data_IF_255947517190
#
_entry.id   IF_255947517190
#
_cell.length_a   1.000
_cell.length_b   1.000
_cell.length_c   1.000
_cell.angle_alpha   90.00
_cell.angle_beta   90.00
_cell.angle_gamma   90.00
#
_symmetry.space_group_name_H-M   'P 1'
#
loop_
_entity.id
_entity.type
_entity.pdbx_description
1 polymer ?
#
# COMPACT_ATOMS: atom_id res chain seq x y z
N UNK A 1 -10.20 -18.24 -7.49
CA UNK A 1 -10.98 -17.04 -6.79
C UNK A 1 -10.76 -17.24 -5.85
N UNK A 2 -10.89 -16.39 -4.97
CA UNK A 2 -10.95 -16.35 -2.99
C UNK A 2 -12.55 -16.38 -2.89
N UNK A 3 -13.39 -16.99 -3.15
CA UNK A 3 -15.25 -16.81 -3.02
C UNK A 3 -15.17 -16.78 -1.95
N UNK A 4 -14.82 -17.62 -0.91
CA UNK A 4 -15.10 -18.24 0.30
C UNK A 4 -14.83 -17.38 1.63
N UNK A 5 -14.14 -16.77 0.78
CA UNK A 5 -13.77 -14.87 2.00
C UNK A 5 -14.10 -13.88 1.31
N UNK A 6 -15.26 -13.43 0.82
CA UNK A 6 -16.32 -12.61 0.48
C UNK A 6 -17.68 -12.69 0.70
N UNK A 7 -18.59 -11.72 1.66
CA UNK A 7 -19.69 -12.53 1.93
C UNK A 7 -20.10 -10.91 1.90
N UNK A 8 -21.32 -11.14 0.98
CA UNK A 8 -22.14 -9.65 1.28
C UNK A 8 -21.21 -8.01 1.10
N UNK A 9 -20.44 -8.67 0.00
CA UNK A 9 -18.93 -7.16 -0.51
C UNK A 9 -18.25 -6.89 1.25
N UNK A 10 -18.27 -8.16 1.58
CA UNK A 10 -17.14 -7.71 3.29
C UNK A 10 -16.50 -8.96 2.79
N UNK A 11 -15.18 -8.43 2.98
CA UNK A 11 -14.01 -9.99 3.17
C UNK A 11 -14.16 -10.15 4.63
N UNK A 12 -14.26 -10.95 5.04
CA UNK A 12 -14.66 -12.03 6.61
C UNK A 12 -13.20 -11.85 7.39
N UNK A 13 -11.72 -12.07 6.94
CA UNK A 13 -10.64 -12.21 7.35
C UNK A 13 -9.91 -11.21 6.47
N UNK A 14 -9.16 -10.17 7.36
CA UNK A 14 -8.23 -9.25 6.56
C UNK A 14 -7.03 -9.94 6.99
N UNK A 15 -6.58 -10.91 7.59
CA UNK A 15 -5.59 -11.87 7.32
C UNK A 15 -5.17 -12.37 6.65
N UNK A 16 -5.64 -12.19 5.08
CA UNK A 16 -5.12 -13.15 4.20
C UNK A 16 -4.03 -12.98 3.57
N UNK A 17 -2.93 -14.15 4.02
CA UNK A 17 -1.75 -14.35 3.09
C UNK A 17 -2.13 -13.62 1.37
N UNK A 18 -1.20 -13.11 0.92
CA UNK A 18 -0.86 -12.71 -0.50
C UNK A 18 -1.63 -13.64 -1.64
N UNK A 19 -2.00 -13.30 -2.80
CA UNK A 19 -2.82 -14.41 -3.97
C UNK A 19 -1.43 -15.17 -4.42
N UNK A 20 -0.29 -14.26 -4.47
CA UNK A 20 0.93 -14.80 -4.88
C UNK A 20 2.18 -14.13 -4.84
N UNK A 21 3.66 -14.51 -4.55
CA UNK A 21 4.79 -14.08 -3.97
C UNK A 21 5.30 -14.25 -5.47
N UNK A 22 6.76 -13.49 -4.89
CA UNK A 22 7.57 -13.75 -5.99
C UNK A 22 9.12 -14.33 -5.18
N UNK A 23 9.34 -15.47 -6.17
CA UNK A 23 10.19 -17.00 -5.56
C UNK A 23 11.14 -16.10 -6.19
N UNK A 24 12.30 -15.52 -5.68
CA UNK A 24 13.38 -14.76 -5.98
C UNK A 24 14.56 -16.47 -6.40
N UNK A 25 14.15 -17.79 -6.00
CA UNK A 25 15.30 -18.50 -6.48
C UNK A 25 15.19 -19.02 -7.81
N UNK A 26 13.83 -18.75 -8.43
CA UNK A 26 13.19 -19.31 -9.48
C UNK A 26 12.87 -18.28 -10.61
N UNK A 27 13.14 -17.17 -10.23
CA UNK A 27 12.88 -15.12 -10.45
C UNK A 27 11.32 -15.76 -11.44
N UNK A 28 10.29 -16.27 -10.42
CA UNK A 28 9.00 -16.76 -10.94
C UNK A 28 7.83 -16.34 -9.39
N UNK A 29 6.57 -15.25 -10.33
CA UNK A 29 5.45 -15.47 -9.81
C UNK A 29 4.75 -16.95 -9.26
N UNK A 30 4.81 -16.86 -8.39
CA UNK A 30 4.02 -18.28 -7.53
C UNK A 30 2.76 -18.11 -6.85
N UNK A 31 1.85 -18.73 -6.54
CA UNK A 31 1.05 -19.04 -5.66
C UNK A 31 1.33 -18.92 -4.56
N UNK A 32 0.70 -18.51 -3.33
CA UNK A 32 1.53 -18.18 -2.14
C UNK A 32 1.16 -19.53 -1.19
N UNK A 33 0.25 -20.48 -1.55
CA UNK A 33 0.44 -22.11 -1.27
C UNK A 33 1.36 -22.83 -1.63
N UNK A 34 2.15 -22.61 -2.93
CA UNK A 34 3.71 -23.34 -3.20
C UNK A 34 4.72 -22.70 -2.39
N UNK A 35 4.76 -21.35 -1.72
CA UNK A 35 5.76 -21.16 -1.20
C UNK A 35 5.39 -21.06 0.31
N UNK A 36 4.52 -21.13 0.82
CA UNK A 36 4.39 -20.95 2.56
C UNK A 36 5.25 -20.81 3.44
N UNK A 37 5.87 -19.71 2.89
CA UNK A 37 6.48 -19.00 3.77
C UNK A 37 6.25 -17.46 3.53
N UNK A 38 5.95 -16.58 4.66
CA UNK A 38 5.79 -15.26 4.54
C UNK A 38 6.86 -14.24 3.70
N UNK A 39 6.30 -13.64 2.82
CA UNK A 39 7.09 -13.01 1.47
C UNK A 39 7.95 -11.84 2.24
N UNK A 40 8.68 -11.48 1.81
CA UNK A 40 9.73 -10.16 1.96
C UNK A 40 8.54 -8.89 1.26
N UNK A 41 8.09 -8.00 2.05
CA UNK A 41 7.07 -6.90 1.19
C UNK A 41 8.28 -5.74 0.99
N UNK A 42 7.87 -5.20 -0.42
CA UNK A 42 8.58 -4.32 -1.11
C UNK A 42 7.52 -3.28 -1.20
N UNK A 43 8.09 -1.96 -0.83
CA UNK A 43 7.25 -0.66 -1.15
C UNK A 43 8.19 0.17 -2.04
N UNK A 44 7.17 0.98 -2.69
CA UNK A 44 8.25 1.53 -3.66
C UNK A 44 7.24 3.35 -4.16
N UNK A 45 7.85 4.14 -4.28
CA UNK A 45 7.42 5.31 -5.18
C UNK A 45 7.13 5.24 -5.98
N UNK A 46 5.93 6.01 -6.08
CA UNK A 46 5.32 5.79 -7.99
C UNK A 46 6.14 6.97 -8.87
N UNK A 47 6.02 6.70 -9.92
CA UNK A 47 6.59 7.43 -11.25
C UNK A 47 5.47 8.10 -12.00
N UNK A 48 6.09 8.89 -12.98
CA UNK A 48 4.74 9.57 -13.61
C UNK A 48 4.46 8.31 -15.08
N UNK A 49 3.01 8.27 -15.66
CA UNK A 49 3.16 7.46 -16.60
C UNK A 49 4.33 7.51 -17.98
N UNK A 50 4.45 9.22 -17.97
CA UNK A 50 5.63 9.20 -19.01
C UNK A 50 6.78 8.71 -18.64
N UNK A 51 7.11 8.35 -17.36
CA UNK A 51 8.49 7.72 -16.91
C UNK A 51 8.45 6.28 -16.49
N UNK A 52 7.13 5.77 -17.43
CA UNK A 52 7.10 4.32 -16.84
C UNK A 52 6.91 3.29 -18.17
N UNK A 53 7.22 2.40 -17.98
CA UNK A 53 7.07 1.09 -19.04
C UNK A 53 6.31 0.14 -18.50
N UNK A 54 5.16 -0.18 -19.42
CA UNK A 54 4.49 -1.35 -19.23
C UNK A 54 5.40 -3.00 -19.55
N UNK A 55 5.94 -3.36 -18.22
CA UNK A 55 7.07 -4.69 -19.35
C UNK A 55 6.19 -5.60 -19.46
N UNK A 56 6.12 -6.33 -20.17
CA UNK A 56 5.55 -7.79 -20.48
C UNK A 56 6.59 -9.54 -20.12
N UNK A 57 6.92 -9.79 -19.13
CA UNK A 57 7.61 -10.67 -18.24
C UNK A 57 7.54 -11.56 -18.17
N UNK A 58 8.47 -12.67 -18.13
CA UNK A 58 8.65 -14.50 -17.78
C UNK A 58 8.42 -14.41 -16.66
N UNK A 59 8.52 -13.29 -15.59
CA UNK A 59 8.23 -14.00 -14.24
C UNK A 59 6.78 -13.83 -13.58
N UNK A 60 5.79 -13.26 -14.36
CA UNK A 60 4.53 -13.50 -13.85
C UNK A 60 3.59 -14.90 -15.16
N UNK A 61 4.82 -15.25 -15.55
CA UNK A 61 4.18 -15.90 -17.24
C UNK A 61 3.56 -14.69 -18.49
N UNK A 62 4.00 -14.17 -17.96
CA UNK A 62 3.54 -12.68 -19.49
C UNK A 62 1.58 -12.71 -19.02
N UNK A 63 1.35 -12.54 -18.14
CA UNK A 63 -0.32 -13.28 -17.72
C UNK A 63 -0.65 -11.28 -17.75
N UNK A 64 0.24 -10.29 -17.56
CA UNK A 64 -0.10 -9.05 -17.36
C UNK A 64 0.87 -8.01 -17.38
N UNK A 65 1.40 -6.58 -17.66
CA UNK A 65 2.04 -6.00 -18.02
C UNK A 65 2.61 -5.64 -16.31
N UNK A 66 3.54 -5.20 -16.13
CA UNK A 66 4.35 -4.93 -15.16
C UNK A 66 5.08 -3.51 -15.21
N UNK A 67 4.34 -2.32 -14.60
CA UNK A 67 4.56 -1.24 -14.83
C UNK A 67 6.25 -0.98 -13.99
N UNK A 68 6.92 -0.52 -14.65
CA UNK A 68 8.13 0.19 -14.07
C UNK A 68 8.98 1.13 -14.34
N UNK A 69 9.77 2.13 -13.73
CA UNK A 69 10.64 3.09 -14.20
C UNK A 69 11.32 2.53 -15.45
N UNK A 70 11.28 4.09 -16.46
CA UNK A 70 12.02 3.06 -17.92
C UNK A 70 13.55 2.82 -18.06
N UNK A 71 14.15 3.77 -16.90
CA UNK A 71 15.48 3.82 -16.26
C UNK A 71 15.73 2.36 -15.05
N UNK A 72 14.85 1.02 -14.90
CA UNK A 72 14.92 0.49 -14.12
C UNK A 72 14.60 -0.83 -14.87
N UNK A 73 15.35 -2.08 -14.14
CA UNK A 73 15.55 -3.63 -14.54
C UNK A 73 15.18 -4.05 -13.68
N UNK A 74 14.05 -5.20 -13.78
CA UNK A 74 13.62 -6.16 -12.66
C UNK A 74 14.91 -7.21 -12.08
N UNK A 75 15.50 -7.74 -13.15
CA UNK A 75 16.99 -8.41 -12.98
C UNK A 75 17.42 -7.50 -11.97
N UNK A 76 17.90 -6.54 -12.40
CA UNK A 76 18.51 -5.73 -11.17
C UNK A 76 18.13 -5.40 -10.00
N UNK A 77 16.72 -5.42 -9.46
CA UNK A 77 16.06 -5.32 -8.55
C UNK A 77 15.97 -6.42 -7.85
N UNK A 78 16.00 -7.97 -8.52
CA UNK A 78 16.21 -9.22 -8.03
C UNK A 78 17.37 -9.50 -7.42
N UNK A 79 18.17 -9.14 -8.16
CA UNK A 79 20.24 -9.14 -7.99
C UNK A 79 19.78 -8.79 -6.69
N UNK A 80 19.66 -7.22 -6.37
CA UNK A 80 19.66 -6.79 -5.14
C UNK A 80 19.46 -7.31 -4.20
N UNK A 81 17.40 -7.71 -4.32
CA UNK A 81 16.84 -8.50 -3.13
C UNK A 81 17.35 -9.82 -2.85
N UNK A 82 18.07 -10.40 -3.70
CA UNK A 82 18.90 -11.90 -3.43
C UNK A 82 19.90 -11.62 -2.79
N UNK A 83 20.64 -10.95 -2.91
CA UNK A 83 22.49 -10.14 -2.77
C UNK A 83 21.95 -9.89 -1.27
N UNK A 84 20.79 -9.50 -0.65
CA UNK A 84 20.67 -9.31 0.96
C UNK A 84 20.90 -10.59 1.69
N UNK A 85 20.83 -11.43 1.10
CA UNK A 85 21.17 -12.84 1.40
C UNK A 85 20.06 -13.54 2.30
N UNK A 86 18.88 -12.64 2.62
CA UNK A 86 17.87 -13.48 3.67
C UNK A 86 16.52 -13.78 3.18
N UNK A 87 16.41 -13.61 1.89
CA UNK A 87 15.16 -13.87 1.52
C UNK A 87 14.99 -14.69 0.57
N UNK A 88 13.80 -15.93 0.11
CA UNK A 88 13.36 -16.63 -0.36
C UNK A 88 12.39 -16.22 -1.02
N UNK A 89 11.16 -15.53 -0.12
CA UNK A 89 10.22 -14.80 -1.14
C UNK A 89 9.86 -13.39 -1.10
N UNK A 90 9.66 -12.79 -1.86
CA UNK A 90 8.85 -11.36 -1.56
C UNK A 90 8.01 -11.33 -2.29
N UNK A 91 7.48 -10.12 -1.65
CA UNK A 91 5.95 -9.32 -2.29
C UNK A 91 5.86 -7.99 -2.93
N UNK A 92 6.07 -7.94 -4.31
CA UNK A 92 5.90 -6.64 -5.05
C UNK A 92 4.79 -6.67 -5.55
N UNK A 93 3.80 -5.63 -5.43
CA UNK A 93 2.70 -5.32 -6.10
C UNK A 93 2.50 -5.25 -7.58
N UNK A 94 3.60 -4.45 -7.97
CA UNK A 94 2.98 -4.65 -9.66
C UNK A 94 3.71 -5.97 -10.44
N UNK A 95 4.28 -6.81 -9.47
CA UNK A 95 4.44 -8.72 -9.57
C UNK A 95 3.24 -9.11 -9.09
N UNK A 96 2.86 -8.96 -7.87
CA UNK A 96 1.89 -10.09 -7.56
C UNK A 96 0.84 -9.97 -7.74
N UNK A 97 0.00 -8.42 -7.97
CA UNK A 97 -0.87 -8.30 -7.86
C UNK A 97 -1.28 -8.19 -9.66
N UNK A 98 -2.56 -8.60 -10.32
CA UNK A 98 -2.83 -8.94 -11.45
C UNK A 98 -2.81 -7.40 -11.97
N UNK A 99 -2.18 -6.31 -12.57
CA UNK A 99 -1.92 -5.15 -13.25
C UNK A 99 -3.41 -5.02 -14.67
N UNK A 100 -3.56 -3.74 -14.68
CA UNK A 100 -4.17 -3.25 -15.52
C UNK A 100 -3.63 -3.56 -17.03
N UNK A 101 -3.97 -4.17 -18.15
CA UNK A 101 -3.92 -4.26 -19.59
C UNK A 101 -3.34 -5.79 -19.93
N UNK A 102 -3.64 -6.61 -18.98
CA UNK A 102 -3.24 -7.83 -18.76
C UNK A 102 -4.44 -8.55 -19.69
N UNK A 103 -3.75 -9.92 -20.09
CA UNK A 103 -5.05 -10.99 -19.82
C UNK A 103 -5.80 -11.33 -18.98
N UNK A 104 -6.93 -11.37 -19.17
CA UNK A 104 -8.20 -11.61 -18.51
C UNK A 104 -8.53 -10.38 -17.22
N UNK A 105 -8.88 -9.38 -17.93
CA UNK A 105 -9.21 -8.34 -17.07
C UNK A 105 -10.24 -7.96 -16.40
N UNK A 106 -11.16 -9.43 -16.49
CA UNK A 106 -12.29 -9.43 -16.40
C UNK A 106 -12.00 -10.23 -14.45
N UNK A 107 -10.43 -10.85 -14.50
CA UNK A 107 -9.98 -11.75 -13.54
C UNK A 107 -9.49 -10.42 -12.22
N UNK A 108 -9.23 -9.43 -13.08
CA UNK A 108 -8.22 -8.02 -11.82
C UNK A 108 -9.24 -7.45 -11.60
N UNK A 109 -10.09 -7.32 -11.77
CA UNK A 109 -11.50 -6.78 -11.05
C UNK A 109 -12.52 -7.99 -9.97
N UNK A 110 -12.11 -8.76 -10.08
CA UNK A 110 -12.73 -9.64 -9.42
C UNK A 110 -11.79 -9.95 -8.10
N UNK A 111 -10.09 -10.05 -8.59
CA UNK A 111 -9.31 -10.40 -7.63
C UNK A 111 -9.17 -9.37 -6.79
N UNK A 112 -9.33 -7.99 -7.55
CA UNK A 112 -8.80 -6.03 -6.74
C UNK A 112 -10.33 -5.94 -5.67
N UNK A 113 -11.02 -6.78 -5.64
CA UNK A 113 -12.54 -6.81 -4.71
C UNK A 113 -11.73 -7.36 -3.23
N UNK A 114 -10.98 -8.00 -3.26
CA UNK A 114 -9.90 -9.19 -2.09
C UNK A 114 -8.98 -8.29 -1.50
N UNK A 115 -7.80 -8.48 -2.88
CA UNK A 115 -6.54 -8.12 -2.69
C UNK A 115 -6.20 -6.82 -2.46
N UNK A 116 -6.89 -5.39 -3.02
CA UNK A 116 -6.49 -4.52 -3.25
C UNK A 116 -6.70 -4.10 -1.60
N UNK A 117 -7.87 -4.21 -0.94
CA UNK A 117 -7.89 -3.69 0.57
C UNK A 117 -7.59 -4.43 1.80
N UNK A 118 -6.45 -5.12 1.00
CA UNK A 118 -5.47 -6.48 1.94
C UNK A 118 -4.02 -5.87 2.03
N UNK A 119 -3.60 -5.39 0.77
CA UNK A 119 -2.52 -4.56 0.72
C UNK A 119 -1.63 -4.69 2.24
N UNK A 120 -1.82 -4.44 2.85
CA UNK A 120 -1.23 -4.15 4.19
C UNK A 120 -1.12 -5.18 4.91
N UNK A 121 -1.54 -6.90 4.84
CA UNK A 121 -1.32 -7.96 4.96
C UNK A 121 0.08 -8.23 5.32
N UNK A 122 0.66 -8.53 3.77
CA UNK A 122 1.56 -9.23 3.58
C UNK A 122 3.15 -8.08 4.26
N UNK A 123 2.51 -6.76 4.40
CA UNK A 123 3.38 -5.76 5.45
C UNK A 123 3.26 -6.04 6.71
N UNK A 124 2.60 -5.93 7.38
CA UNK A 124 2.09 -6.64 8.81
C UNK A 124 2.41 -7.49 9.31
N UNK A 125 2.40 -8.71 8.71
CA UNK A 125 2.97 -10.34 8.75
C UNK A 125 4.54 -10.25 8.39
N UNK A 126 5.37 -9.72 7.98
CA UNK A 126 6.44 -9.11 7.74
C UNK A 126 7.55 -9.43 9.01
N UNK A 127 8.43 -10.05 9.28
CA UNK A 127 8.39 -10.17 10.74
C UNK A 127 10.41 -10.30 10.49
N UNK A 128 10.60 -9.57 8.92
CA UNK A 128 12.09 -9.05 8.90
C UNK A 128 12.57 -7.65 7.95
N UNK A 129 11.26 -6.38 8.43
CA UNK A 129 11.35 -5.47 7.54
C UNK A 129 10.77 -5.26 6.53
N UNK A 130 10.60 -4.11 5.71
CA UNK A 130 10.49 -3.75 4.28
C UNK A 130 11.14 -3.47 3.99
N UNK A 131 11.51 -3.35 2.42
CA UNK A 131 12.30 -2.67 1.59
C UNK A 131 11.54 -1.82 0.97
N UNK A 132 11.99 -0.69 1.23
CA UNK A 132 11.49 0.49 0.72
C UNK A 132 12.39 1.21 -0.16
N UNK A 133 11.67 1.29 -1.27
CA UNK A 133 12.36 2.40 -2.75
C UNK A 133 11.93 3.66 -2.46
N UNK A 134 12.18 5.00 -1.85
CA UNK A 134 11.33 6.00 -1.88
C UNK A 134 11.99 7.13 -3.18
N UNK A 135 13.28 6.15 -3.79
CA UNK A 135 13.47 7.23 -4.83
C UNK A 135 12.64 6.37 -6.16
N UNK A 136 12.01 5.31 -6.11
CA UNK A 136 11.00 4.52 -6.98
C UNK A 136 11.80 2.86 -7.35
N UNK A 137 11.02 2.39 -7.64
CA UNK A 137 11.60 0.70 -7.45
C UNK A 137 12.63 0.66 -8.54
N UNK A 138 13.49 0.11 -7.65
CA UNK A 138 15.15 -0.08 -8.80
C UNK A 138 15.85 0.70 -9.13
N UNK A 139 15.67 1.92 -8.42
CA UNK A 139 15.95 3.52 -9.13
C UNK A 139 17.13 3.43 -7.50
N UNK A 140 18.01 4.48 -7.66
CA UNK A 140 19.02 4.73 -6.60
C UNK A 140 18.53 5.95 -6.18
N UNK A 141 19.00 5.55 -4.30
CA UNK A 141 18.28 6.32 -3.10
C UNK A 141 18.93 7.76 -3.42
N UNK A 142 18.53 8.80 -4.94
CA UNK A 142 19.15 9.58 -4.93
C UNK A 142 17.78 11.00 -4.83
N UNK A 143 17.43 11.07 -3.33
CA UNK A 143 16.22 12.08 -3.10
C UNK A 143 16.70 13.36 -2.75
N UNK A 144 16.15 14.79 -3.22
CA UNK A 144 16.23 15.90 -2.88
C UNK A 144 15.47 16.63 -1.58
N UNK A 145 15.75 17.40 -0.84
CA UNK A 145 14.83 17.69 0.29
C UNK A 145 13.20 18.50 -0.59
N UNK A 146 13.33 18.77 -2.40
CA UNK A 146 11.82 18.94 -2.70
C UNK A 146 11.50 18.20 -3.55
N UNK A 147 11.97 16.72 -3.34
CA UNK A 147 11.04 15.67 -3.88
C UNK A 147 10.09 15.21 -2.79
N UNK A 148 10.27 15.19 -1.68
CA UNK A 148 9.43 15.24 -0.68
C UNK A 148 8.02 15.42 -1.10
N UNK A 149 8.25 16.87 -1.14
CA UNK A 149 7.09 17.81 -1.68
C UNK A 149 6.25 17.44 -2.69
N UNK A 150 6.58 16.69 -3.70
CA UNK A 150 5.98 16.21 -4.63
C UNK A 150 4.83 14.90 -4.76
N UNK A 151 4.02 15.26 -5.59
CA UNK A 151 2.57 13.93 -5.07
C UNK A 151 3.52 12.40 -5.95
N UNK A 152 4.91 12.82 -5.79
CA UNK A 152 5.49 11.23 -6.46
C UNK A 152 6.20 10.70 -5.07
N UNK A 153 5.98 11.37 -4.53
CA UNK A 153 7.15 11.14 -3.10
C UNK A 153 6.56 9.98 -2.34
N UNK A 154 7.44 8.75 -1.86
CA UNK A 154 6.46 7.68 -1.61
C UNK A 154 5.62 8.35 -0.30
N UNK A 155 6.13 9.21 0.73
CA UNK A 155 5.18 9.29 1.73
C UNK A 155 4.01 10.21 0.91
N UNK A 156 3.57 10.40 0.21
CA UNK A 156 2.63 11.16 -0.46
C UNK A 156 1.60 10.56 -1.33
N UNK A 157 1.92 8.96 -1.18
CA UNK A 157 0.99 7.89 -2.12
C UNK A 157 -0.18 7.44 -1.01
N UNK A 158 -1.68 7.56 -1.39
CA UNK A 158 -2.41 6.45 -0.66
C UNK A 158 -2.20 5.07 0.11
N UNK A 159 -1.47 4.12 -1.02
CA UNK A 159 -1.63 2.87 -0.40
C UNK A 159 -0.37 2.89 0.16
N UNK A 160 0.77 3.55 0.63
CA UNK A 160 1.89 3.57 1.10
C UNK A 160 1.51 3.54 2.55
N UNK A 161 0.76 4.21 3.27
CA UNK A 161 0.00 4.61 4.33
C UNK A 161 0.00 3.36 5.38
N UNK A 162 -0.72 2.17 3.95
CA UNK A 162 -0.48 0.68 4.66
C UNK A 162 0.32 -0.13 4.39
N UNK A 163 1.47 0.36 4.19
CA UNK A 163 2.78 -0.58 3.66
C UNK A 163 3.52 -0.35 5.30
N UNK A 164 3.32 0.22 5.60
CA UNK A 164 4.20 0.95 7.01
C UNK A 164 3.76 0.02 7.94
N UNK A 165 5.21 -0.57 8.90
CA UNK A 165 5.09 -1.61 9.81
C UNK A 165 5.38 -1.16 11.29
N UNK A 166 5.05 -1.70 12.22
CA UNK A 166 5.81 -0.95 13.33
C UNK A 166 6.81 -2.15 13.69
N UNK A 167 7.07 -3.15 13.33
CA UNK A 167 8.14 -3.98 13.50
C UNK A 167 9.11 -4.32 12.42
N UNK A 168 10.48 -4.63 13.14
CA UNK A 168 12.12 -4.44 12.19
C UNK A 168 12.02 -2.90 11.91
N UNK A 169 13.52 -3.46 11.30
CA UNK A 169 14.36 -2.33 10.83
C UNK A 169 13.95 -1.79 9.60
N UNK A 170 13.84 -1.05 8.93
CA UNK A 170 13.31 -0.52 7.51
C UNK A 170 14.96 -0.96 6.65
N UNK A 171 14.81 -1.50 5.62
CA UNK A 171 15.42 -1.98 4.46
C UNK A 171 15.49 -1.21 3.28
N UNK A 172 16.62 -0.03 2.98
CA UNK A 172 16.11 0.72 2.20
C UNK A 172 17.03 0.54 0.89
N UNK A 173 15.79 0.23 -0.38
CA UNK A 173 16.35 -0.42 -1.48
C UNK A 173 17.32 1.23 -2.48
N UNK A 174 18.07 0.46 -3.51
CA UNK A 174 18.66 1.70 -3.98
C UNK A 174 20.11 2.56 -3.29
N UNK A 175 20.13 1.79 -2.25
CA UNK A 175 21.54 2.74 -1.69
C UNK A 175 22.60 1.79 -2.08
N UNK A 176 23.54 2.69 -2.72
CA UNK A 176 24.53 3.04 -3.56
C UNK A 176 25.90 2.91 -2.62
N UNK A 177 26.81 2.18 -2.54
CA UNK A 177 28.01 2.60 -1.84
C UNK A 177 28.69 3.97 -1.68
N UNK A 178 28.82 4.28 -3.07
CA UNK A 178 29.91 5.29 -3.27
C UNK A 178 29.47 6.25 -3.96
N UNK A 179 28.08 6.79 -3.91
CA UNK A 179 27.82 7.86 -5.13
C UNK A 179 26.96 9.35 -4.41
N UNK A 180 27.89 10.24 -3.73
CA UNK A 180 27.33 10.79 -3.21
C UNK A 180 26.48 10.90 -1.57
N UNK A 181 27.41 11.67 -0.27
CA UNK A 181 26.39 11.09 0.18
C UNK A 181 25.24 11.82 0.50
N UNK A 182 23.92 10.99 0.25
CA UNK A 182 23.02 11.75 0.60
C UNK A 182 22.40 12.62 1.71
N UNK A 183 22.62 13.95 1.76
CA UNK A 183 22.80 14.56 2.46
C UNK A 183 22.16 14.04 3.58
N UNK A 184 22.70 14.24 4.48
CA UNK A 184 22.48 13.57 6.38
C UNK A 184 21.10 14.49 6.92
N UNK A 185 20.62 15.46 6.01
CA UNK A 185 19.41 16.04 6.51
C UNK A 185 18.20 15.35 5.62
N UNK A 186 18.57 14.69 4.84
CA UNK A 186 17.53 14.15 3.67
C UNK A 186 17.45 12.40 4.49
N UNK A 187 18.55 11.95 4.95
CA UNK A 187 17.97 10.56 5.84
C UNK A 187 17.24 10.90 6.77
N UNK A 188 18.05 12.20 7.83
CA UNK A 188 17.33 12.12 9.23
C UNK A 188 16.30 12.38 8.49
N UNK A 189 15.03 13.53 7.63
CA UNK A 189 14.25 13.19 7.06
C UNK A 189 13.09 12.07 7.09
N UNK A 190 13.76 11.42 6.55
CA UNK A 190 13.25 9.83 6.07
C UNK A 190 12.99 9.61 7.24
N UNK A 191 13.77 9.17 8.23
CA UNK A 191 14.13 8.08 9.27
C UNK A 191 12.72 9.12 10.47
N UNK A 192 12.79 10.64 10.20
CA UNK A 192 11.92 11.00 11.11
C UNK A 192 10.15 11.00 10.80
N UNK A 193 10.03 10.98 9.47
CA UNK A 193 8.61 10.85 8.64
C UNK A 193 8.48 8.88 8.56
N UNK A 194 9.22 7.85 8.68
CA UNK A 194 8.95 6.86 8.59
C UNK A 194 8.53 7.01 10.21
N UNK A 195 9.27 6.94 11.39
CA UNK A 195 9.21 6.81 12.61
C UNK A 195 7.86 7.65 13.04
N UNK A 196 7.58 8.42 12.86
CA UNK A 196 6.14 9.40 12.66
C UNK A 196 4.76 8.45 12.43
N UNK A 197 5.09 7.54 10.59
CA UNK A 197 3.98 6.96 10.44
C UNK A 197 3.91 5.60 11.28
N UNK A 198 4.98 5.37 11.37
CA UNK A 198 5.18 4.02 12.46
C UNK A 198 4.40 4.18 14.12
N UNK A 199 4.11 5.36 14.21
CA UNK A 199 3.46 5.83 15.88
C UNK A 199 2.34 6.11 15.51
N UNK A 200 1.26 6.20 14.65
CA UNK A 200 0.08 6.49 14.01
C UNK A 200 -0.82 5.53 15.11
N UNK A 201 -0.28 4.94 15.66
CA UNK A 201 -1.16 4.13 17.03
C UNK A 201 -2.32 3.92 17.24
N UNK A 202 -3.54 3.82 17.33
CA UNK A 202 -4.48 4.23 18.43
C UNK A 202 -5.57 5.47 18.36
N UNK A 203 -4.93 5.91 17.13
CA UNK A 203 -5.75 7.41 16.92
C UNK A 203 -6.21 7.91 15.48
N UNK A 204 -7.27 7.76 15.04
CA UNK A 204 -8.23 7.48 13.90
C UNK A 204 -7.99 9.37 13.19
N UNK A 205 -7.81 9.52 13.98
CA UNK A 205 -7.61 11.58 13.75
C UNK A 205 -6.41 11.79 13.19
N UNK A 206 -4.63 10.98 13.71
CA UNK A 206 -3.64 10.64 12.80
C UNK A 206 -3.30 10.33 11.49
N UNK A 207 -4.26 9.01 11.49
CA UNK A 207 -4.50 8.14 10.56
C UNK A 207 -4.99 9.39 9.23
N UNK A 208 -6.32 9.69 9.40
CA UNK A 208 -6.69 10.57 8.68
C UNK A 208 -6.05 12.07 8.08
N UNK A 209 -5.29 12.42 9.18
CA UNK A 209 -4.58 13.50 8.90
C UNK A 209 -3.49 13.23 7.86
N UNK A 210 -2.93 11.75 8.37
CA UNK A 210 -1.89 11.43 7.17
C UNK A 210 -2.43 11.32 5.81
N UNK A 211 -3.28 10.26 6.11
CA UNK A 211 -4.42 10.36 4.41
C UNK A 211 -4.58 11.74 3.35
N UNK A 212 -5.36 12.82 4.53
CA UNK A 212 -5.33 14.26 3.82
C UNK A 212 -4.01 14.45 3.16
N UNK A 213 -3.10 14.39 3.59
CA UNK A 213 -1.81 14.67 3.06
C UNK A 213 -1.16 13.45 1.85
N UNK A 214 -2.14 12.50 1.33
CA UNK A 214 -1.89 11.81 0.46
C UNK A 214 -2.86 12.15 -1.79
N UNK A 215 -2.38 11.84 -1.71
CA UNK A 215 -2.11 11.46 -3.42
C UNK A 215 -2.79 9.97 -3.68
N UNK A 216 -4.11 10.23 -4.72
CA UNK A 216 -4.11 8.41 -5.58
C UNK A 216 -4.53 8.99 -6.93
N UNK A 217 -4.23 7.88 -7.75
CA UNK A 217 -5.17 7.92 -8.65
C UNK A 217 -7.08 7.45 -9.12
N UNK A 218 -7.15 6.56 -8.92
CA UNK A 218 -8.28 6.61 -8.14
C UNK A 218 -8.90 7.36 -6.90
N UNK A 219 -9.92 7.97 -6.33
CA UNK A 219 -10.47 8.79 -5.59
C UNK A 219 -10.77 7.48 -3.82
N UNK A 220 -11.27 6.31 -4.73
CA UNK A 220 -11.62 5.60 -3.54
C UNK A 220 -10.07 5.05 -3.11
N UNK A 221 -8.97 4.87 -3.94
CA UNK A 221 -8.19 4.37 -3.18
C UNK A 221 -7.76 4.67 -1.46
N UNK A 222 -8.29 6.22 -1.42
CA UNK A 222 -7.53 6.69 -0.57
C UNK A 222 -8.54 6.22 0.67
N UNK A 223 -9.50 5.82 0.36
CA UNK A 223 -10.37 4.94 1.74
C UNK A 223 -9.85 2.77 1.78
N UNK A 224 -9.81 3.34 0.72
CA UNK A 224 -8.89 1.41 0.51
C UNK A 224 -7.83 1.62 1.44
N UNK A 225 -6.50 2.33 1.02
CA UNK A 225 -5.59 2.35 1.83
C UNK A 225 -5.81 3.01 3.24
N UNK A 226 -6.91 3.30 3.42
CA UNK A 226 -7.22 3.19 5.38
C UNK A 226 -7.80 2.51 6.02
N UNK A 227 -8.47 1.40 4.77
CA UNK A 227 -9.39 0.23 5.67
C UNK A 227 -8.64 -0.84 6.38
N UNK A 228 -7.43 -1.45 6.04
CA UNK A 228 -7.02 -2.06 6.80
C UNK A 228 -6.16 -1.29 7.90
N UNK A 229 -6.00 -0.25 8.14
CA UNK A 229 -5.52 0.22 9.66
C UNK A 229 -6.24 0.61 10.38
N UNK A 230 -7.59 0.36 9.73
CA UNK A 230 -8.69 1.12 10.78
C UNK A 230 -9.96 -0.20 11.14
N UNK A 231 -9.85 -1.08 10.51
CA UNK A 231 -10.60 -2.66 11.24
C UNK A 231 -9.59 -3.68 11.65
N UNK A 232 -9.85 -4.31 12.27
CA UNK A 232 -9.69 -6.08 12.54
C UNK A 232 -9.77 -6.83 11.79
N UNK A 233 -8.79 -7.83 11.93
CA UNK A 233 -8.77 -9.43 10.66
C UNK A 233 -10.75 -9.99 11.16
N UNK A 234 -10.90 -10.08 12.40
CA UNK A 234 -12.21 -10.49 12.98
C UNK A 234 -13.37 -9.70 12.59
N UNK A 235 -13.22 -8.25 12.22
CA UNK A 235 -14.52 -7.16 12.10
C UNK A 235 -14.62 -7.32 10.45
N UNK A 236 -13.45 -7.62 9.63
CA UNK A 236 -13.37 -7.44 8.41
C UNK A 236 -13.43 -6.41 7.51
N UNK A 237 -12.78 -6.09 6.09
CA UNK A 237 -12.85 -5.38 5.16
C UNK A 237 -14.00 -4.92 4.27
N UNK A 238 -14.48 -3.71 3.83
CA UNK A 238 -15.22 -4.20 2.96
C UNK A 238 -14.55 -4.37 1.37
N UNK A 239 -15.24 -4.71 0.53
CA UNK A 239 -14.49 -4.89 -0.88
C UNK A 239 -14.14 -3.73 -1.80
N UNK A 240 -13.16 -3.65 -2.34
CA UNK A 240 -12.95 -2.79 -3.42
C UNK A 240 -13.64 -2.35 -4.59
N UNK A 241 -14.46 -1.49 -4.67
CA UNK A 241 -15.19 -1.50 -6.39
C UNK A 241 -14.36 0.13 -6.92
N UNK A 242 -14.22 -0.34 -7.97
CA UNK A 242 -12.81 0.76 -8.76
C UNK A 242 -14.01 2.26 -8.92
N UNK A 243 -15.45 1.69 -9.76
CA UNK A 243 -16.57 2.27 -9.93
C UNK A 243 -17.09 3.41 -8.75
N UNK A 244 -17.21 2.64 -7.65
CA UNK A 244 -17.90 3.09 -5.99
C UNK A 244 -17.87 4.58 -6.04
N UNK A 245 -18.62 5.18 -5.67
CA UNK A 245 -18.41 6.77 -5.08
C UNK A 245 -17.38 6.53 -3.89
N UNK A 246 -16.96 7.51 -3.64
CA UNK A 246 -15.86 7.91 -2.26
C UNK A 246 -16.72 7.42 -0.83
N UNK A 247 -18.06 8.53 -0.78
CA UNK A 247 -19.08 8.89 -0.15
C UNK A 247 -19.31 7.38 0.33
N UNK A 248 -19.98 6.51 -0.38
CA UNK A 248 -20.61 5.28 -0.57
C UNK A 248 -19.33 4.25 -0.04
N UNK A 249 -18.05 4.00 -0.36
CA UNK A 249 -16.92 3.68 -0.02
C UNK A 249 -16.33 4.11 1.25
N UNK A 250 -17.01 5.11 1.80
CA UNK A 250 -16.74 5.43 2.93
C UNK A 250 -17.38 5.03 3.91
N UNK A 251 -18.99 5.08 3.64
CA UNK A 251 -19.93 4.64 4.31
C UNK A 251 -19.64 3.01 5.04
N UNK A 252 -19.19 2.23 3.66
CA UNK A 252 -19.02 0.68 4.16
C UNK A 252 -17.82 0.68 4.88
N UNK A 253 -16.58 1.66 4.81
CA UNK A 253 -15.56 1.64 5.93
C UNK A 253 -15.79 2.01 7.35
N UNK A 254 -16.68 2.66 7.70
CA UNK A 254 -17.19 3.00 8.84
C UNK A 254 -17.49 2.29 9.25
N UNK A 255 -19.03 1.77 8.83
CA UNK A 255 -19.68 0.42 9.56
C UNK A 255 -18.98 -0.64 9.67
N UNK A 256 -17.90 -0.87 9.55
CA UNK A 256 -16.79 -1.81 9.62
C UNK A 256 -15.51 -1.49 10.06
N UNK A 257 -15.23 -0.12 11.08
CA UNK A 257 -14.37 0.69 11.59
C UNK A 257 -14.02 0.02 13.46
N UNK A 258 -13.37 -0.02 13.30
CA UNK A 258 -13.33 -0.52 14.94
C UNK A 258 -14.09 0.51 15.90
N UNK A 259 -14.78 -0.44 17.23
CA UNK A 259 -15.69 0.18 17.70
C UNK A 259 -14.82 1.76 18.49
N UNK A 260 -13.65 1.93 19.01
CA UNK A 260 -12.85 2.88 19.49
C UNK A 260 -12.39 4.10 18.82
N UNK A 261 -12.25 3.58 17.24
CA UNK A 261 -11.49 4.47 16.00
C UNK A 261 -13.01 5.05 15.66
N UNK A 262 -13.97 4.31 15.35
CA UNK A 262 -15.60 4.84 14.88
C UNK A 262 -16.05 6.30 16.48
N UNK A 263 -15.56 5.68 17.62
CA UNK A 263 -16.09 6.88 18.28
C UNK A 263 -15.06 8.09 18.41
N UNK A 264 -14.16 7.75 18.22
CA UNK A 264 -13.27 8.61 18.32
C UNK A 264 -13.43 10.09 16.78
N UNK A 265 -13.61 9.02 16.00
CA UNK A 265 -14.19 9.77 14.75
C UNK A 265 -15.52 10.50 14.72
N UNK A 266 -16.84 10.06 15.39
CA UNK A 266 -17.74 10.81 16.50
C UNK A 266 -17.33 11.88 17.12
N UNK A 267 -16.33 11.70 18.41
CA UNK A 267 -16.09 12.88 18.67
C UNK A 267 -15.44 13.80 18.44
N UNK A 268 -14.11 13.69 17.64
CA UNK A 268 -13.33 14.77 16.64
C UNK A 268 -14.75 15.50 15.29
N UNK A 269 -15.74 14.70 15.02
CA UNK A 269 -16.59 15.73 13.74
C UNK A 269 -17.75 15.36 14.94
N UNK A 270 -18.17 16.97 15.32
CA UNK A 270 -19.64 16.89 16.24
C UNK A 270 -20.73 17.55 15.33
N UNK A 271 -20.36 18.03 14.52
CA UNK A 271 -21.18 18.87 13.22
C UNK A 271 -21.32 17.69 12.57
N UNK A 272 -22.99 17.72 11.97
CA UNK A 272 -23.65 16.95 10.91
C UNK A 272 -23.02 16.76 10.35
N UNK A 273 -23.36 15.22 9.47
CA UNK A 273 -22.56 14.94 7.91
C UNK A 273 -23.38 15.69 7.12
N UNK A 274 -22.11 16.35 5.95
CA UNK A 274 -23.04 16.55 4.58
C UNK A 274 -23.43 15.56 3.46
N UNK A 275 -23.19 14.31 3.51
CA UNK A 275 -23.28 13.41 2.70
C UNK A 275 -24.67 12.53 3.06
N UNK A 276 -24.96 11.37 2.46
CA UNK A 276 -25.54 10.51 2.56
C UNK A 276 -26.73 10.53 3.73
N UNK A 277 -25.41 10.38 4.74
CA UNK A 277 -25.73 10.03 6.38
C UNK A 277 -25.54 11.31 7.23
N UNK A 278 -26.43 12.07 7.59
CA UNK A 278 -25.77 12.50 9.02
C UNK A 278 -25.42 12.79 10.03
N UNK A 279 -25.60 11.42 10.88
CA UNK A 279 -24.82 10.84 11.98
C UNK A 279 -23.44 10.94 11.94
N UNK A 280 -22.66 10.69 10.90
CA UNK A 280 -21.14 10.47 10.92
C UNK A 280 -20.46 11.66 9.80
N UNK A 281 -19.55 11.89 9.96
CA UNK A 281 -18.83 13.11 8.98
C UNK A 281 -19.13 12.37 7.55
N UNK A 282 -19.00 12.84 6.17
CA UNK A 282 -18.65 12.56 5.29
C UNK A 282 -17.43 12.87 4.96
N UNK A 283 -16.87 11.86 3.73
CA UNK A 283 -15.70 11.60 3.30
C UNK A 283 -15.11 13.59 3.20
N UNK A 284 -15.82 14.21 2.21
CA UNK A 284 -15.68 15.47 1.89
C UNK A 284 -15.08 16.19 3.24
N UNK A 285 -16.21 15.80 4.03
CA UNK A 285 -15.55 16.76 5.31
C UNK A 285 -14.09 16.07 6.18
N UNK A 286 -14.38 15.10 6.33
CA UNK A 286 -13.05 14.14 6.65
C UNK A 286 -11.79 14.38 5.94
N UNK A 287 -11.64 15.12 4.75
CA UNK A 287 -10.83 15.35 3.83
C UNK A 287 -10.91 16.65 3.56
N UNK A 288 -11.81 17.73 3.89
CA UNK A 288 -11.52 19.03 4.04
C UNK A 288 -11.20 19.71 5.21
N UNK A 289 -11.73 19.41 6.13
CA UNK A 289 -11.98 20.39 7.59
C UNK A 289 -11.01 19.78 8.31
N UNK A 290 -10.76 20.75 8.94
CA UNK A 290 -9.61 20.71 10.05
C UNK A 290 -9.72 20.08 10.77
N UNK A 291 -9.15 18.46 11.14
CA UNK A 291 -8.76 17.85 12.01
C UNK A 291 -9.01 18.30 13.72
N UNK A 292 -10.08 18.75 14.64
CA UNK A 292 -9.91 18.92 15.90
C UNK A 292 -9.60 18.04 16.54
N UNK A 293 -8.01 17.99 17.18
CA UNK A 293 -7.61 17.19 18.06
C UNK A 293 -7.73 17.48 19.65
#
# INVERSE_FOLDING_TARGET
MRRDVLVNNKIIDSSLHPRRVWDLYSNRVVPWWVARQLPHPISHAWMDEHDRVDVLTPINGHEWPVPIPKDADLDLIHIEIIGNGRFAYAWLDVLCLRQVGGRREDLRTEEWKVDVPTIGSPYDQSVCGVVYYFGGLGRPLNLKVCDFESDRSWFRRAWTLQEITGSGDPIIGGETGDDGAMEEAVRTRIQKQLSLLQDLGGNVVEKLSAMQKRVSTNPVDRIAGLAYLVTVPTIGVPAYYEAQTEEDAWSELVAVMMSWFRAQLFFSYPEPGSGSKVWRPSWTQVMNEALTL
#
